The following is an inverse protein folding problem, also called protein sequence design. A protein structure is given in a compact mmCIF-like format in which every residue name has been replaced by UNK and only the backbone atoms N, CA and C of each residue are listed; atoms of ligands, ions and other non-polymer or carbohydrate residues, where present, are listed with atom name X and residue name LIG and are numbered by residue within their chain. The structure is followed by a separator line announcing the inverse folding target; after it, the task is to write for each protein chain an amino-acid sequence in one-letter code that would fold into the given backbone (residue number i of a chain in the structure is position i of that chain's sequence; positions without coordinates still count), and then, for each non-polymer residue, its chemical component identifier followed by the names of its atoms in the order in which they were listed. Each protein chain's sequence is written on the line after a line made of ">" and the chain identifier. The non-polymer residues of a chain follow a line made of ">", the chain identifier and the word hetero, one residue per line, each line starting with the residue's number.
data_IF_713475754213
#
_entry.id   IF_713475754213
#
_cell.length_a   1.000
_cell.length_b   1.000
_cell.length_c   1.000
_cell.angle_alpha   90.00
_cell.angle_beta   90.00
_cell.angle_gamma   90.00
#
_symmetry.space_group_name_H-M   'P 1'
#
loop_
_entity.id
_entity.type
_entity.pdbx_description
1 polymer ?
#
# COMPACT_ATOMS: atom_id res chain seq x y z
N UNK A 1 1.56 -3.03 8.55
CA UNK A 1 2.78 -3.31 7.56
C UNK A 1 2.73 -4.77 6.31
N UNK A 2 2.22 -5.21 6.52
CA UNK A 2 2.09 -6.46 5.63
C UNK A 2 0.51 -7.60 5.11
N UNK A 3 -0.66 -6.39 5.54
CA UNK A 3 -1.77 -7.16 5.24
C UNK A 3 -2.74 -6.82 3.89
N UNK A 4 -2.12 -5.94 2.86
CA UNK A 4 -2.30 -5.43 1.47
C UNK A 4 -1.61 -6.69 0.76
N UNK A 5 -0.22 -6.50 0.62
CA UNK A 5 0.84 -7.70 0.16
C UNK A 5 0.12 -9.24 0.11
N UNK A 6 -0.12 -9.81 1.73
CA UNK A 6 -0.51 -10.92 1.99
C UNK A 6 -1.69 -11.67 1.00
N UNK A 7 -2.60 -10.45 1.19
CA UNK A 7 -3.93 -10.60 0.63
C UNK A 7 -3.60 -10.75 -0.98
N UNK A 8 -3.08 -9.90 -1.66
CA UNK A 8 -2.76 -9.74 -2.56
C UNK A 8 -1.97 -11.19 -3.51
N UNK A 9 -0.46 -11.62 -2.69
CA UNK A 9 -0.25 -13.03 -3.02
C UNK A 9 -1.14 -14.11 -2.26
N UNK A 10 -1.84 -14.21 -1.55
CA UNK A 10 -2.88 -15.18 -1.15
C UNK A 10 -4.06 -15.22 -2.73
N UNK A 11 -4.10 -14.36 -3.26
CA UNK A 11 -5.22 -14.08 -4.47
C UNK A 11 -4.18 -14.58 -6.16
N UNK A 12 -2.97 -14.47 -5.66
CA UNK A 12 -2.32 -14.52 -6.91
C UNK A 12 -1.96 -16.23 -7.08
N UNK A 13 -1.89 -16.84 -5.60
CA UNK A 13 -1.84 -17.92 -5.93
C UNK A 13 -3.29 -19.07 -5.91
N UNK A 14 -4.09 -18.43 -5.36
CA UNK A 14 -5.23 -18.97 -5.74
C UNK A 14 -5.70 -18.59 -7.40
N UNK A 15 -5.15 -17.74 -7.86
CA UNK A 15 -5.57 -17.65 -9.19
C UNK A 15 -4.12 -17.67 -10.65
N UNK A 16 -3.85 -18.85 -10.46
CA UNK A 16 -1.86 -18.73 -11.02
C UNK A 16 -2.59 -18.70 -12.40
N UNK A 17 -3.46 -17.73 -13.28
CA UNK A 17 -3.41 -17.59 -14.48
C UNK A 17 -3.77 -16.57 -15.06
N UNK A 18 -4.63 -16.18 -13.78
CA UNK A 18 -4.49 -14.53 -13.68
C UNK A 18 -3.42 -13.58 -13.35
N UNK A 19 -3.25 -12.70 -14.13
CA UNK A 19 -2.69 -11.97 -14.05
C UNK A 19 -3.47 -10.57 -13.00
N UNK A 20 -2.85 -10.20 -12.01
CA UNK A 20 -3.39 -8.96 -11.19
C UNK A 20 -2.46 -8.16 -10.95
N UNK A 21 -2.74 -6.88 -11.35
CA UNK A 21 -2.55 -5.52 -11.27
C UNK A 21 -2.61 -4.74 -10.04
N UNK A 22 -1.84 -4.92 -8.89
CA UNK A 22 -2.29 -4.03 -8.18
C UNK A 22 -1.78 -2.40 -8.31
N UNK A 23 -0.59 -2.08 -8.80
CA UNK A 23 -0.42 -0.51 -8.84
C UNK A 23 -1.50 0.76 -8.56
N UNK A 24 -0.84 1.42 -8.34
CA UNK A 24 -2.12 2.07 -7.87
C UNK A 24 -2.96 2.16 -7.00
N UNK A 25 -3.10 0.73 -6.36
CA UNK A 25 -3.75 0.35 -5.42
C UNK A 25 -3.41 1.21 -3.73
N UNK A 26 -4.04 2.49 -3.63
CA UNK A 26 -3.96 2.86 -2.00
C UNK A 26 -5.19 2.38 -1.47
N UNK A 27 -5.12 2.76 -0.30
CA UNK A 27 -5.70 2.69 1.05
C UNK A 27 -7.07 3.72 0.22
N UNK A 28 -6.83 4.93 -0.29
CA UNK A 28 -7.78 5.35 -0.51
C UNK A 28 -8.98 5.68 -1.88
N UNK A 29 -8.22 4.70 -2.61
CA UNK A 29 -8.52 4.41 -3.88
C UNK A 29 -9.03 3.20 -3.63
N UNK A 30 -10.67 2.93 -4.76
CA UNK A 30 -11.49 1.70 -5.17
C UNK A 30 -11.58 1.09 -6.20
N UNK A 31 -11.74 0.02 -7.15
CA UNK A 31 -11.89 -0.59 -8.31
C UNK A 31 -13.67 -0.45 -8.79
N UNK A 32 -13.71 0.33 -9.64
CA UNK A 32 -15.22 0.45 -10.24
C UNK A 32 -15.18 0.09 -11.42
N UNK A 33 -16.33 -0.78 -12.02
CA UNK A 33 -16.14 -0.83 -13.51
C UNK A 33 -14.99 -1.43 -13.59
N UNK A 34 -13.94 -2.50 -13.25
CA UNK A 34 -12.73 -2.27 -13.29
C UNK A 34 -11.79 -1.21 -13.58
N UNK A 35 -12.12 0.21 -13.15
CA UNK A 35 -11.43 1.34 -13.14
C UNK A 35 -10.49 1.48 -11.65
N UNK A 36 -9.44 2.17 -11.32
CA UNK A 36 -9.41 2.46 -10.10
C UNK A 36 -9.62 4.10 -10.11
N UNK A 37 -10.31 3.91 -8.93
CA UNK A 37 -11.66 5.70 -8.84
C UNK A 37 -11.37 6.17 -7.41
N UNK A 38 -10.69 7.34 -7.59
CA UNK A 38 -10.72 8.20 -5.58
C UNK A 38 -12.56 8.37 -5.51
N UNK A 39 -12.49 7.64 -4.49
CA UNK A 39 -13.81 8.18 -4.21
C UNK A 39 -14.45 9.51 -3.79
N UNK A 40 -15.08 10.25 -4.12
CA UNK A 40 -15.50 12.33 -4.10
C UNK A 40 -15.01 12.31 -2.12
N UNK A 41 -15.31 11.08 -1.42
CA UNK A 41 -15.32 11.64 0.26
C UNK A 41 -13.67 11.48 0.06
N UNK A 42 -12.49 11.06 -0.52
CA UNK A 42 -11.12 11.08 -0.37
C UNK A 42 -10.16 12.12 -1.72
N UNK A 43 -11.35 12.65 -2.41
CA UNK A 43 -10.56 13.62 -2.82
C UNK A 43 -9.62 14.50 -3.02
N UNK A 44 -10.19 14.68 -1.42
CA UNK A 44 -9.32 15.88 -1.16
C UNK A 44 -8.09 15.62 -0.35
N UNK A 45 -7.91 14.33 0.13
CA UNK A 45 -6.87 13.45 1.05
C UNK A 45 -5.98 13.10 0.20
N UNK A 46 -6.52 12.73 -1.65
CA UNK A 46 -5.41 12.17 -2.55
C UNK A 46 -3.70 12.66 -2.36
N UNK A 47 -4.02 14.47 -2.50
CA UNK A 47 -3.22 15.12 -2.67
C UNK A 47 -1.48 14.58 -1.24
N UNK A 48 -2.00 14.18 -0.25
CA UNK A 48 -1.65 14.04 0.48
C UNK A 48 -0.99 12.76 1.24
N UNK A 49 -1.06 11.60 0.40
CA UNK A 49 -1.00 9.99 0.72
C UNK A 49 -0.13 9.70 -1.02
N UNK A 50 -0.11 10.55 -1.45
CA UNK A 50 1.12 10.66 -2.79
C UNK A 50 2.47 10.58 -2.33
N UNK A 51 2.70 11.45 -1.26
CA UNK A 51 3.68 11.50 -0.62
C UNK A 51 4.65 10.41 0.44
N UNK A 52 3.89 9.76 1.00
CA UNK A 52 4.04 8.80 1.98
C UNK A 52 4.63 7.24 1.68
N UNK A 53 5.39 7.30 0.11
CA UNK A 53 5.98 5.64 -0.31
C UNK A 53 7.31 6.06 0.16
N UNK A 54 8.40 6.73 0.60
CA UNK A 54 9.77 6.71 1.14
C UNK A 54 10.09 7.13 2.40
N UNK A 55 9.64 5.99 3.52
CA UNK A 55 10.23 6.75 4.97
C UNK A 55 10.12 5.24 5.71
N UNK A 56 11.07 4.56 5.35
CA UNK A 56 11.23 3.38 6.38
C UNK A 56 12.99 4.06 6.45
N UNK A 57 13.17 5.08 6.96
CA UNK A 57 14.57 4.88 7.40
C UNK A 57 15.04 4.73 9.17
N UNK A 58 14.97 3.37 8.73
CA UNK A 58 15.79 2.33 9.88
C UNK A 58 17.13 2.71 10.56
N UNK A 59 17.01 4.06 11.34
CA UNK A 59 18.14 4.16 12.34
C UNK A 59 17.78 5.02 13.31
N UNK A 60 18.16 4.82 14.50
CA UNK A 60 19.60 4.03 15.23
C UNK A 60 19.35 3.44 16.54
N UNK A 61 19.38 1.97 16.71
CA UNK A 61 19.25 1.36 18.14
C UNK A 61 20.63 2.05 18.66
N UNK A 62 20.95 3.16 19.12
CA UNK A 62 22.00 3.55 20.28
C UNK A 62 21.31 2.77 21.68
N UNK A 63 21.89 1.57 21.81
CA UNK A 63 22.37 0.87 23.10
C UNK A 63 23.18 1.91 23.78
N UNK A 64 22.86 2.47 24.70
CA UNK A 64 23.76 2.91 25.89
C UNK A 64 24.64 1.99 26.59
N UNK A 65 25.17 1.22 26.82
CA UNK A 65 26.30 0.27 27.63
C UNK A 65 27.05 1.28 28.14
N UNK A 66 27.48 2.26 29.04
CA UNK A 66 28.43 2.73 29.33
C UNK A 66 28.27 3.71 30.56
N UNK A 67 28.25 3.06 31.31
CA UNK A 67 28.47 3.80 33.17
C UNK A 67 28.38 2.31 34.19
#
# INVERSE_FOLDING_TARGET
>A
KYGFDNAVDQLKVLNPTTELNPEGLSMLKRVENGQIVIPPDYAQMEDEDDDQEDGDDQGESHGNDGA
#
